data_IF_039963670069
#
_entry.id   IF_039963670069
#
_cell.length_a   1.000
_cell.length_b   1.000
_cell.length_c   1.000
_cell.angle_alpha   90.00
_cell.angle_beta   90.00
_cell.angle_gamma   90.00
#
_symmetry.space_group_name_H-M   'P 1'
#
loop_
_entity.id
_entity.type
_entity.pdbx_description
1 polymer ?
#
# COMPACT_ATOMS: atom_id res chain seq x y z
N UNK A 1 3.93 -27.08 16.70
CA UNK A 1 3.43 -26.01 16.55
C UNK A 1 4.45 -25.17 15.46
N UNK A 2 3.96 -24.31 14.30
CA UNK A 2 5.04 -23.47 13.96
C UNK A 2 4.78 -21.95 14.79
N UNK A 3 3.41 -21.63 15.26
CA UNK A 3 3.34 -20.30 16.15
C UNK A 3 3.59 -20.69 17.62
N UNK A 4 4.76 -19.42 17.90
CA UNK A 4 4.99 -19.42 18.71
C UNK A 4 4.03 -18.40 19.94
N UNK A 5 3.64 -19.26 21.06
CA UNK A 5 3.20 -18.39 21.78
C UNK A 5 3.15 -16.77 22.50
N UNK A 6 2.79 -15.87 22.22
CA UNK A 6 3.13 -14.28 22.33
C UNK A 6 1.76 -13.70 23.17
N UNK A 7 2.16 -12.93 23.88
CA UNK A 7 1.44 -12.22 25.21
C UNK A 7 1.45 -10.67 24.75
N UNK A 8 0.89 -10.43 23.74
CA UNK A 8 0.77 -8.02 23.82
C UNK A 8 0.00 -7.95 24.92
N UNK A 9 0.84 -7.47 25.64
CA UNK A 9 0.02 -6.60 27.62
C UNK A 9 0.33 -4.84 27.47
N UNK A 10 -0.86 -4.62 27.63
CA UNK A 10 -0.97 -3.07 27.82
C UNK A 10 -1.59 -2.85 28.70
N UNK A 11 -0.68 -2.29 30.12
CA UNK A 11 -1.22 -1.28 31.03
C UNK A 11 -2.53 -0.58 31.15
N UNK A 12 -3.01 -0.10 31.76
CA UNK A 12 -4.34 0.73 31.91
C UNK A 12 -3.93 2.03 31.80
N UNK A 13 -2.96 2.39 31.65
CA UNK A 13 -1.49 3.68 31.34
C UNK A 13 -1.33 3.82 29.66
N UNK A 14 -1.55 2.66 29.25
CA UNK A 14 -1.42 2.85 27.51
C UNK A 14 0.21 2.03 27.53
N UNK A 15 1.38 2.04 28.66
CA UNK A 15 2.71 1.57 28.46
C UNK A 15 2.22 0.03 27.96
N UNK A 16 3.15 -0.49 26.67
CA UNK A 16 2.91 -1.88 26.22
C UNK A 16 4.31 -2.86 26.77
N UNK A 17 3.87 -4.40 27.16
CA UNK A 17 5.11 -5.34 26.68
C UNK A 17 4.35 -6.59 26.44
N UNK A 18 5.85 -7.00 25.57
CA UNK A 18 5.67 -8.37 24.79
C UNK A 18 6.23 -9.20 25.71
N UNK A 19 5.50 -10.77 26.06
CA UNK A 19 6.24 -11.77 26.82
C UNK A 19 6.01 -13.03 25.58
N UNK A 20 6.93 -13.56 25.11
CA UNK A 20 7.53 -14.77 24.47
C UNK A 20 7.31 -16.16 25.49
N UNK A 21 6.74 -17.27 25.37
CA UNK A 21 6.55 -18.07 26.10
C UNK A 21 6.81 -19.07 25.93
N UNK A 22 7.95 -18.79 24.74
CA UNK A 22 8.55 -20.59 24.64
C UNK A 22 10.09 -19.65 23.72
N UNK A 23 11.25 -21.20 23.94
CA UNK A 23 12.57 -20.78 24.03
C UNK A 23 13.02 -20.34 22.38
N UNK A 24 13.09 -19.04 21.94
CA UNK A 24 13.79 -18.47 20.37
C UNK A 24 14.84 -19.15 20.25
N UNK A 25 15.89 -19.68 21.18
CA UNK A 25 17.22 -20.05 20.52
C UNK A 25 17.60 -20.73 19.79
N UNK A 26 18.24 -20.31 18.42
CA UNK A 26 18.89 -20.85 17.73
C UNK A 26 17.79 -21.06 16.35
N UNK A 27 16.31 -20.56 16.38
CA UNK A 27 15.84 -20.15 15.76
C UNK A 27 15.20 -19.26 14.42
N UNK A 28 14.91 -19.79 13.54
CA UNK A 28 15.07 -18.41 12.64
C UNK A 28 13.33 -17.88 12.66
N UNK A 29 12.73 -16.86 13.47
CA UNK A 29 11.92 -16.44 13.60
C UNK A 29 11.42 -15.18 12.58
N UNK A 30 10.25 -15.58 12.46
CA UNK A 30 9.44 -14.81 11.55
C UNK A 30 8.13 -14.24 12.19
N UNK A 31 7.96 -12.50 12.79
CA UNK A 31 7.33 -11.50 12.78
C UNK A 31 6.36 -11.10 11.42
N UNK A 32 5.17 -11.58 11.69
CA UNK A 32 4.07 -11.07 10.77
C UNK A 32 3.63 -10.28 11.44
N UNK A 33 2.98 -8.79 10.82
CA UNK A 33 2.25 -8.15 11.70
C UNK A 33 1.88 -7.19 10.55
N UNK A 34 0.17 -7.40 10.57
CA UNK A 34 -0.55 -6.39 9.61
C UNK A 34 -0.67 -4.56 10.68
N UNK A 35 0.48 -4.04 9.94
CA UNK A 35 0.69 -2.48 10.16
C UNK A 35 -0.91 -1.71 10.25
N UNK A 36 -1.52 -2.36 9.18
CA UNK A 36 -2.99 -1.49 8.61
C UNK A 36 -3.69 -1.80 9.52
N UNK A 37 -4.13 -2.67 10.68
CA UNK A 37 -5.38 -3.22 11.14
C UNK A 37 -5.46 -2.75 11.60
N UNK A 38 -6.64 -1.79 11.67
CA UNK A 38 -7.42 -1.11 12.68
C UNK A 38 -8.60 -1.94 13.83
N UNK A 39 -8.97 -3.25 13.64
CA UNK A 39 -9.52 -3.89 14.43
C UNK A 39 -9.12 -4.27 15.59
N UNK A 40 -7.49 -3.81 15.95
CA UNK A 40 -6.91 -4.20 17.14
C UNK A 40 -7.51 -3.62 17.89
N UNK A 41 -7.75 -3.67 19.41
CA UNK A 41 -8.05 -2.93 20.27
C UNK A 41 -7.10 -2.73 21.79
N UNK A 42 -7.48 -1.97 22.07
CA UNK A 42 -6.69 -2.08 23.58
C UNK A 42 -7.65 -1.15 24.87
N UNK A 43 -7.91 -1.23 26.10
CA UNK A 43 -8.08 -0.28 27.14
C UNK A 43 -7.20 0.44 27.55
N UNK A 44 -7.08 2.04 27.66
CA UNK A 44 -6.37 2.66 28.12
C UNK A 44 -7.45 3.56 29.26
N UNK A 45 -6.77 3.92 30.40
CA UNK A 45 -8.10 5.33 31.22
C UNK A 45 -9.68 4.54 31.41
N UNK A 46 -9.42 3.58 30.94
CA UNK A 46 -10.95 2.98 31.20
C UNK A 46 -11.72 2.71 29.49
N UNK A 47 -11.17 3.31 28.62
CA UNK A 47 -11.68 3.80 27.30
C UNK A 47 -10.92 2.50 26.48
N UNK A 48 -11.75 2.49 24.86
CA UNK A 48 -11.39 1.29 23.82
C UNK A 48 -11.02 2.41 23.09
N UNK A 49 -9.29 2.03 22.58
CA UNK A 49 -8.57 2.46 21.66
C UNK A 49 -8.17 1.31 20.44
N UNK A 50 -8.60 1.92 19.26
CA UNK A 50 -7.79 1.21 17.95
C UNK A 50 -6.47 1.27 18.31
N UNK A 51 -6.02 0.18 17.51
CA UNK A 51 -4.24 0.22 17.72
C UNK A 51 -4.19 1.21 16.04
N UNK A 52 -3.13 2.17 16.30
CA UNK A 52 -2.69 2.58 14.50
C UNK A 52 -1.42 1.81 14.02
N UNK A 53 -1.31 2.31 13.40
CA UNK A 53 0.54 1.85 12.85
C UNK A 53 1.50 1.93 13.83
N UNK A 54 1.59 2.92 14.23
CA UNK A 54 2.75 3.55 15.39
C UNK A 54 2.50 2.35 16.43
N UNK A 55 1.32 1.99 16.71
CA UNK A 55 1.46 1.05 17.89
C UNK A 55 1.75 -0.38 17.67
N UNK A 56 1.40 -0.73 16.40
CA UNK A 56 1.60 -2.07 15.84
C UNK A 56 2.96 -1.92 15.30
N UNK A 57 3.95 -0.88 14.97
CA UNK A 57 5.51 -1.06 14.63
C UNK A 57 6.01 -0.82 16.28
N UNK A 58 5.63 -0.70 16.99
CA UNK A 58 6.03 -0.05 18.45
C UNK A 58 5.78 -2.28 18.85
N UNK A 59 4.97 -2.57 18.52
CA UNK A 59 4.98 -4.04 18.66
C UNK A 59 5.62 -4.94 18.38
N UNK A 60 6.07 -4.73 17.13
CA UNK A 60 7.23 -5.45 16.24
C UNK A 60 8.71 -5.47 16.74
N UNK A 61 9.17 -4.05 17.24
CA UNK A 61 10.30 -3.53 17.95
C UNK A 61 10.38 -4.59 19.50
N UNK A 62 8.98 -4.36 20.59
CA UNK A 62 8.46 -5.10 21.56
C UNK A 62 8.62 -6.45 21.25
N UNK A 63 8.93 -7.26 20.08
CA UNK A 63 9.06 -8.66 19.85
C UNK A 63 10.78 -8.87 19.82
N UNK A 64 11.22 -7.92 18.51
CA UNK A 64 12.54 -8.21 18.88
C UNK A 64 13.28 -7.90 20.05
N UNK A 65 12.72 -6.83 20.73
CA UNK A 65 13.41 -7.11 22.53
C UNK A 65 13.21 -8.05 22.83
N UNK A 66 12.10 -8.69 23.12
CA UNK A 66 11.79 -9.89 23.79
C UNK A 66 12.54 -11.39 23.11
N UNK A 67 12.78 -11.38 21.89
CA UNK A 67 13.78 -11.89 21.71
C UNK A 67 15.16 -12.20 22.10
N UNK A 68 15.83 -10.84 22.05
CA UNK A 68 16.80 -10.52 23.11
C UNK A 68 18.20 -11.22 22.53
N UNK A 69 18.38 -11.16 21.16
CA UNK A 69 19.28 -11.77 20.20
C UNK A 69 19.61 -13.40 20.83
N UNK A 70 18.92 -13.94 21.16
CA UNK A 70 18.94 -15.62 20.79
C UNK A 70 18.34 -16.03 19.72
N UNK A 71 17.74 -15.90 18.67
CA UNK A 71 17.50 -16.45 17.55
C UNK A 71 18.85 -16.33 16.57
N UNK A 72 18.25 -17.56 15.68
CA UNK A 72 19.40 -17.17 14.75
C UNK A 72 19.10 -16.37 13.43
N UNK A 73 17.75 -16.51 13.29
CA UNK A 73 17.70 -14.99 12.55
C UNK A 73 16.29 -14.47 13.34
N UNK A 74 16.28 -13.20 12.12
CA UNK A 74 14.80 -12.51 12.70
C UNK A 74 14.68 -11.82 11.60
N UNK A 75 13.40 -12.63 11.02
CA UNK A 75 12.72 -11.57 10.17
C UNK A 75 11.33 -11.08 10.32
N UNK A 76 11.00 -9.62 9.45
CA UNK A 76 9.88 -9.09 9.84
C UNK A 76 8.75 -9.02 8.40
N UNK A 77 7.72 -9.28 8.58
CA UNK A 77 6.94 -9.35 7.39
C UNK A 77 5.52 -8.16 7.83
N UNK A 78 5.74 -7.33 7.01
CA UNK A 78 4.89 -6.18 7.21
C UNK A 78 4.08 -6.20 5.80
N UNK A 79 3.17 -6.85 5.63
CA UNK A 79 2.41 -6.72 4.16
C UNK A 79 2.46 -4.99 3.49
N UNK A 80 1.48 -4.16 4.57
CA UNK A 80 1.93 -2.90 4.13
C UNK A 80 3.44 -2.41 5.03
N UNK A 81 4.28 -2.02 4.49
CA UNK A 81 5.26 -1.15 5.30
C UNK A 81 4.92 0.25 5.83
N UNK A 82 5.38 -0.09 6.93
CA UNK A 82 5.20 0.82 8.11
C UNK A 82 5.92 2.02 7.30
N UNK A 83 5.17 3.40 7.37
CA UNK A 83 5.39 4.65 6.97
C UNK A 83 5.71 4.50 5.28
N UNK A 84 5.52 3.69 3.93
CA UNK A 84 5.77 3.96 2.86
C UNK A 84 5.31 5.12 2.40
N UNK A 85 4.37 5.74 2.54
CA UNK A 85 4.15 6.91 2.21
C UNK A 85 5.00 8.27 2.27
N UNK A 86 6.00 8.34 3.46
CA UNK A 86 7.03 8.56 4.05
C UNK A 86 8.38 8.45 3.83
N UNK A 87 8.36 7.88 2.40
CA UNK A 87 9.65 7.29 1.93
C UNK A 87 10.57 8.55 1.71
N UNK A 88 10.07 9.90 1.55
CA UNK A 88 11.64 10.82 0.74
C UNK A 88 10.51 12.34 2.06
N UNK A 89 11.13 13.16 1.96
CA UNK A 89 11.12 14.74 2.21
C UNK A 89 11.41 15.75 1.67
N UNK A 90 10.53 16.43 1.29
CA UNK A 90 10.84 17.87 1.05
C UNK A 90 10.90 19.19 1.99
N UNK A 91 11.93 19.40 2.20
CA UNK A 91 12.44 20.50 3.10
C UNK A 91 12.02 20.31 4.50
N UNK A 92 11.34 20.58 5.55
CA UNK A 92 11.67 20.79 7.36
C UNK A 92 10.31 19.64 7.14
N UNK A 93 10.27 18.51 6.95
CA UNK A 93 9.45 16.81 7.17
C UNK A 93 10.40 16.30 7.68
N UNK A 94 9.44 15.38 8.37
CA UNK A 94 9.70 13.67 8.67
C UNK A 94 10.07 12.99 7.83
N UNK A 95 11.39 12.00 8.04
CA UNK A 95 11.37 10.76 7.72
C UNK A 95 11.52 9.17 7.92
N UNK A 96 10.18 9.41 8.38
CA UNK A 96 9.94 8.39 8.82
C UNK A 96 10.05 6.61 8.40
N UNK A 97 10.06 6.20 7.51
CA UNK A 97 9.93 5.31 6.72
C UNK A 97 11.41 4.56 6.72
N UNK A 98 12.03 5.79 6.59
CA UNK A 98 14.19 5.14 6.52
C UNK A 98 14.01 5.05 8.01
N UNK A 99 14.42 5.86 9.13
CA UNK A 99 14.10 5.89 10.37
C UNK A 99 13.77 3.99 10.94
N UNK A 100 12.48 3.90 10.34
CA UNK A 100 11.64 2.97 11.29
C UNK A 100 11.99 1.38 10.76
N UNK A 101 12.85 1.44 8.87
CA UNK A 101 13.46 0.51 8.93
C UNK A 101 15.00 0.46 9.38
N UNK A 102 16.13 1.75 9.57
CA UNK A 102 17.07 1.43 10.45
C UNK A 102 17.03 1.29 11.52
N UNK A 103 15.92 1.53 12.35
CA UNK A 103 15.82 1.18 13.63
C UNK A 103 16.18 -0.48 13.85
N UNK A 104 14.89 -0.97 13.01
CA UNK A 104 14.55 -2.37 12.92
C UNK A 104 16.21 -2.94 12.51
N UNK A 105 16.60 -2.37 11.58
CA UNK A 105 18.24 -3.41 11.35
C UNK A 105 19.13 -2.81 12.68
N UNK A 106 19.17 -1.69 13.40
CA UNK A 106 19.58 -1.35 14.59
C UNK A 106 19.27 -2.64 15.89
N UNK A 107 18.20 -2.78 15.82
CA UNK A 107 17.62 -3.82 16.31
C UNK A 107 17.96 -5.35 16.33
N UNK A 108 18.85 -5.21 15.33
CA UNK A 108 19.29 -6.96 14.92
C UNK A 108 18.37 -7.70 14.43
N UNK A 109 17.14 -6.72 13.57
CA UNK A 109 16.18 -7.73 12.45
C UNK A 109 17.62 -7.90 10.81
N UNK A 110 17.19 -8.68 10.19
CA UNK A 110 18.11 -9.44 9.65
C UNK A 110 17.49 -9.30 7.87
N UNK A 111 15.87 -9.34 7.80
CA UNK A 111 15.44 -9.32 6.87
C UNK A 111 13.89 -8.79 7.03
N UNK A 112 13.35 -7.98 6.44
CA UNK A 112 12.14 -7.56 5.54
C UNK A 112 11.40 -7.56 4.80
N UNK A 113 10.15 -8.37 4.69
CA UNK A 113 9.79 -8.38 3.83
C UNK A 113 8.22 -7.97 3.57
N UNK A 114 7.79 -7.44 2.36
CA UNK A 114 6.66 -6.02 2.43
C UNK A 114 6.13 -6.47 1.06
N UNK A 115 4.66 -6.06 0.58
CA UNK A 115 4.92 -5.96 -0.38
C UNK A 115 4.14 -4.80 -0.65
N UNK A 116 4.32 -4.54 -2.37
CA UNK A 116 3.80 -3.49 -3.23
C UNK A 116 4.36 -2.36 -2.06
N UNK A 117 5.45 -1.68 -2.02
CA UNK A 117 6.19 -0.54 -0.95
C UNK A 117 6.05 0.51 -2.46
N UNK A 118 5.15 1.57 -1.50
CA UNK A 118 5.11 2.96 -2.09
C UNK A 118 6.06 3.51 -3.34
N UNK A 119 7.03 3.37 -2.91
CA UNK A 119 8.55 3.64 -3.07
C UNK A 119 10.33 2.62 -3.00
N UNK A 120 9.96 1.84 -4.28
CA UNK A 120 11.00 0.77 -4.10
C UNK A 120 12.53 1.46 -3.42
N UNK A 121 13.05 2.73 -3.62
CA UNK A 121 13.89 3.42 -3.21
C UNK A 121 14.20 3.85 -1.69
N UNK A 122 13.28 3.47 -0.82
CA UNK A 122 13.43 3.09 0.46
C UNK A 122 14.46 2.28 1.25
N UNK A 123 14.59 1.46 0.15
CA UNK A 123 15.68 0.14 0.67
C UNK A 123 16.52 0.85 0.53
N UNK A 124 17.58 1.90 -0.06
CA UNK A 124 18.70 2.41 0.04
C UNK A 124 19.31 3.37 1.24
N UNK A 125 17.87 3.63 1.83
CA UNK A 125 18.26 3.67 3.57
C UNK A 125 19.01 2.52 4.37
N UNK A 126 18.68 1.14 3.97
CA UNK A 126 19.03 0.12 5.33
C UNK A 126 20.38 -0.83 4.17
N UNK A 127 21.38 -0.46 3.67
CA UNK A 127 22.16 -1.08 2.42
C UNK A 127 22.60 -2.25 2.88
N UNK A 128 22.37 -2.92 4.15
CA UNK A 128 23.18 -3.84 4.63
C UNK A 128 21.65 -5.19 5.60
N UNK A 129 20.28 -4.43 5.56
CA UNK A 129 19.65 -5.48 5.82
C UNK A 129 18.43 -5.77 4.75
N UNK A 130 18.52 -7.38 4.50
CA UNK A 130 18.04 -7.97 3.44
C UNK A 130 16.53 -7.32 3.35
N UNK A 131 15.74 -6.56 1.85
CA UNK A 131 14.52 -6.13 1.92
C UNK A 131 14.33 -6.83 0.52
N UNK A 132 13.19 -7.06 1.13
CA UNK A 132 11.80 -7.66 -0.15
C UNK A 132 10.58 -7.64 0.06
N UNK A 133 10.81 -7.16 -1.48
CA UNK A 133 9.49 -6.48 -2.06
C UNK A 133 8.67 -6.93 -2.90
N UNK A 134 7.26 -7.64 -2.63
CA UNK A 134 6.94 -8.79 -3.33
C UNK A 134 5.74 -7.86 -4.00
N UNK A 135 5.48 -8.17 -5.07
CA UNK A 135 4.67 -7.60 -6.05
C UNK A 135 3.42 -8.36 -6.54
N UNK A 136 2.19 -8.66 -5.95
CA UNK A 136 0.59 -9.33 -6.09
C UNK A 136 0.20 -9.22 -7.50
N UNK A 137 1.02 -8.35 -8.77
CA UNK A 137 0.48 -8.32 -10.10
C UNK A 137 0.36 -9.73 -10.81
N UNK A 138 0.58 -11.10 -10.54
CA UNK A 138 0.24 -12.14 -11.46
C UNK A 138 -1.18 -12.24 -10.64
N UNK A 139 -1.27 -12.45 -9.83
CA UNK A 139 -2.49 -12.90 -8.91
C UNK A 139 -3.53 -11.71 -9.28
N UNK A 140 -3.33 -10.26 -9.65
CA UNK A 140 -4.48 -9.68 -9.88
C UNK A 140 -4.79 -9.69 -11.15
N UNK A 141 -3.83 -9.76 -12.11
CA UNK A 141 -3.83 -9.55 -13.85
C UNK A 141 -5.05 -10.68 -14.08
N UNK A 142 -4.22 -12.14 -13.15
CA UNK A 142 -4.65 -13.49 -13.57
C UNK A 142 -6.24 -13.59 -13.39
N UNK A 143 -7.13 -12.86 -12.62
CA UNK A 143 -8.22 -12.77 -11.20
C UNK A 143 -8.42 -11.47 -12.20
N UNK A 144 -8.13 -10.75 -13.13
CA UNK A 144 -8.66 -9.86 -14.17
C UNK A 144 -9.38 -10.41 -15.39
N UNK A 145 -8.40 -11.02 -15.88
CA UNK A 145 -8.37 -12.05 -16.76
C UNK A 145 -9.49 -13.26 -16.67
N UNK A 146 -9.34 -13.69 -15.98
CA UNK A 146 -10.76 -14.78 -15.12
C UNK A 146 -12.15 -14.05 -15.80
N UNK A 147 -11.94 -12.94 -14.56
CA UNK A 147 -13.60 -12.68 -14.02
C UNK A 147 -14.05 -11.57 -15.67
N UNK A 148 -13.25 -10.77 -16.54
CA UNK A 148 -13.33 -9.91 -17.87
C UNK A 148 -13.30 -10.78 -19.02
N UNK A 149 -14.67 -11.75 -19.40
CA UNK A 149 -14.57 -12.54 -20.50
C UNK A 149 -14.54 -11.88 -21.73
N UNK A 150 -14.97 -10.09 -21.68
CA UNK A 150 -15.15 -9.26 -22.96
C UNK A 150 -13.74 -8.05 -23.12
N UNK A 151 -12.74 -8.60 -22.03
CA UNK A 151 -11.49 -7.39 -22.13
C UNK A 151 -10.58 -8.29 -23.20
N UNK A 152 -10.20 -7.73 -23.84
CA UNK A 152 -9.13 -8.20 -25.00
C UNK A 152 -8.10 -7.52 -24.73
N UNK A 153 -7.20 -8.38 -24.80
CA UNK A 153 -5.28 -7.65 -24.24
C UNK A 153 -4.40 -7.49 -25.44
N UNK A 154 -4.86 -6.39 -25.92
CA UNK A 154 -3.70 -5.78 -27.11
C UNK A 154 -3.98 -4.12 -27.06
N UNK A 155 -3.10 -3.87 -27.49
CA UNK A 155 -3.07 -2.26 -27.56
C UNK A 155 -4.06 -1.35 -28.26
N UNK A 156 -4.94 -1.91 -29.05
CA UNK A 156 -5.71 -0.98 -29.52
C UNK A 156 -7.41 -1.16 -28.91
N UNK A 157 -7.05 -1.89 -27.21
CA UNK A 157 -8.71 -2.17 -26.52
C UNK A 157 -8.16 -1.87 -25.23
N UNK A 158 -6.97 -2.52 -25.09
CA UNK A 158 -6.74 -2.10 -23.42
C UNK A 158 -5.53 -1.00 -23.39
N UNK A 159 -5.35 -0.05 -22.23
CA UNK A 159 -4.94 0.99 -21.69
C UNK A 159 -4.45 0.61 -20.57
N UNK A 160 -3.12 0.51 -19.77
CA UNK A 160 -2.78 0.62 -18.36
C UNK A 160 -2.68 2.22 -18.06
N UNK A 161 -2.96 3.17 -17.05
CA UNK A 161 -3.11 4.20 -16.65
C UNK A 161 -2.26 4.13 -15.22
N UNK A 162 -1.33 4.82 -14.99
CA UNK A 162 -0.59 5.86 -13.79
C UNK A 162 -1.52 6.52 -13.33
N UNK A 163 -2.11 6.84 -12.52
CA UNK A 163 -2.58 7.96 -11.54
C UNK A 163 -2.25 8.79 -11.33
N UNK A 164 -0.70 8.59 -11.46
CA UNK A 164 -0.04 10.18 -11.44
C UNK A 164 1.30 9.69 -11.58
N UNK A 165 2.71 10.17 -11.38
CA UNK A 165 4.00 10.26 -11.59
C UNK A 165 4.29 9.40 -10.82
N UNK A 166 3.96 9.13 -9.69
CA UNK A 166 4.45 8.27 -8.11
C UNK A 166 3.92 6.67 -8.79
N UNK A 167 3.77 6.25 -9.32
CA UNK A 167 2.52 5.10 -9.72
C UNK A 167 2.65 4.49 -11.32
N UNK A 168 4.09 5.30 -12.02
CA UNK A 168 4.01 5.69 -13.14
C UNK A 168 4.84 4.01 -13.51
N UNK A 169 6.12 3.43 -12.77
CA UNK A 169 7.22 2.10 -12.59
C UNK A 169 5.73 1.09 -12.74
N UNK A 170 4.95 1.14 -11.82
CA UNK A 170 3.79 0.04 -11.43
C UNK A 170 2.84 0.23 -12.48
N UNK A 171 2.99 1.17 -13.61
CA UNK A 171 2.01 1.09 -14.66
C UNK A 171 3.14 0.33 -15.70
N UNK A 172 3.95 1.07 -15.61
CA UNK A 172 4.78 0.78 -17.30
C UNK A 172 4.81 -1.22 -17.17
N UNK A 173 5.27 -1.84 -14.95
CA UNK A 173 5.49 -2.74 -14.94
C UNK A 173 3.75 -4.09 -15.87
N UNK A 174 2.76 -3.56 -15.17
CA UNK A 174 1.56 -3.76 -15.62
C UNK A 174 1.55 -3.76 -17.08
N UNK A 175 1.78 -2.92 -17.78
CA UNK A 175 1.73 -2.80 -19.40
C UNK A 175 2.40 -3.20 -19.91
N UNK A 176 3.29 -3.62 -19.28
CA UNK A 176 4.74 -4.82 -20.01
C UNK A 176 4.19 -6.36 -20.15
N UNK A 177 3.40 -6.72 -18.76
CA UNK A 177 2.71 -8.10 -18.55
C UNK A 177 1.69 -8.51 -19.48
N UNK A 178 0.98 -7.28 -19.68
CA UNK A 178 -0.16 -7.41 -20.40
C UNK A 178 0.26 -7.06 -22.00
N UNK A 179 1.27 -6.66 -22.45
CA UNK A 179 1.78 -6.34 -23.49
C UNK A 179 0.64 -5.23 -24.35
N UNK A 180 0.00 -3.85 -23.76
CA UNK A 180 -0.58 -3.00 -24.14
C UNK A 180 0.40 -1.63 -23.66
N UNK A 181 -0.39 -0.96 -24.05
CA UNK A 181 0.52 0.25 -23.76
C UNK A 181 -0.08 1.22 -22.60
N UNK A 182 0.90 2.26 -22.39
CA UNK A 182 0.61 3.14 -20.39
C UNK A 182 -0.15 4.53 -21.24
N UNK A 183 -0.64 5.05 -20.39
CA UNK A 183 -1.02 6.24 -20.07
C UNK A 183 -0.85 6.98 -18.58
N UNK A 184 -0.68 8.08 -18.02
CA UNK A 184 -0.58 9.32 -17.50
C UNK A 184 -1.26 9.87 -17.23
N UNK A 185 -2.06 9.87 -15.91
CA UNK A 185 -2.78 11.31 -15.38
C UNK A 185 -1.61 12.26 -14.44
N UNK A 186 -1.50 13.54 -15.05
CA UNK A 186 -0.73 14.70 -14.48
C UNK A 186 -1.65 15.61 -13.87
N UNK A 187 -1.38 15.43 -12.47
CA UNK A 187 -2.21 16.77 -11.50
C UNK A 187 -1.39 17.56 -11.55
N UNK A 188 -2.18 18.93 -12.46
CA UNK A 188 -1.59 20.24 -12.58
C UNK A 188 -1.89 20.69 -11.13
N UNK A 189 -1.13 21.45 -10.51
CA UNK A 189 -1.78 22.43 -8.80
C UNK A 189 -1.45 23.97 -9.17
N UNK A 190 -2.29 24.35 -8.87
CA UNK A 190 -2.46 26.55 -8.89
C UNK A 190 -0.87 26.66 -7.77
N UNK A 191 0.47 27.03 -8.13
CA UNK A 191 1.33 27.22 -7.03
C UNK A 191 0.95 28.47 -6.74
N UNK A 192 -0.09 29.15 -7.66
CA UNK A 192 -0.62 30.52 -7.20
C UNK A 192 -0.84 31.10 -5.43
N UNK A 193 -1.86 29.68 -5.36
CA UNK A 193 -2.90 29.88 -4.47
C UNK A 193 -2.61 28.43 -3.32
N UNK A 194 -2.54 29.16 -2.13
CA UNK A 194 -2.67 27.57 -0.86
C UNK A 194 -3.57 27.46 -0.23
N UNK A 195 -4.20 26.57 -0.23
CA UNK A 195 -6.18 26.09 0.11
C UNK A 195 -5.71 25.09 1.59
N UNK A 196 -6.02 25.29 2.74
CA UNK A 196 -5.78 24.35 3.54
C UNK A 196 -4.13 23.97 3.94
N UNK A 197 -3.21 24.63 3.64
CA UNK A 197 -1.73 24.25 3.16
C UNK A 197 -1.39 23.10 2.21
N UNK A 198 -2.26 23.38 1.33
CA UNK A 198 -1.85 22.75 -0.42
C UNK A 198 -2.18 23.38 -1.16
N UNK A 199 -1.50 23.37 -2.29
CA UNK A 199 -1.84 24.15 -3.98
C UNK A 199 -2.76 23.00 -4.02
N UNK A 200 -4.06 24.12 -4.64
CA UNK A 200 -5.30 23.51 -4.93
C UNK A 200 -5.22 22.59 -6.27
N UNK A 201 -5.63 21.37 -6.78
CA UNK A 201 -4.94 20.99 -8.41
C UNK A 201 -5.91 21.62 -9.09
N UNK A 202 -5.70 22.03 -9.98
CA UNK A 202 -6.94 22.55 -11.17
C UNK A 202 -7.31 22.11 -12.27
N UNK A 203 -5.86 20.55 -12.35
CA UNK A 203 -6.54 19.98 -13.38
C UNK A 203 -5.26 18.83 -13.41
N UNK A 204 -6.41 17.50 -13.84
CA UNK A 204 -5.78 16.16 -14.50
C UNK A 204 -5.78 16.34 -15.75
N UNK A 205 -4.38 16.17 -16.22
CA UNK A 205 -3.95 16.26 -17.69
C UNK A 205 -3.91 14.76 -17.61
N UNK A 206 -4.52 14.03 -19.05
CA UNK A 206 -4.50 13.33 -19.67
C UNK A 206 -3.20 13.10 -21.14
N UNK A 207 -1.85 12.03 -20.58
CA UNK A 207 -0.57 12.01 -21.44
C UNK A 207 -0.56 10.36 -21.98
N UNK A 208 -0.51 10.45 -23.04
CA UNK A 208 -1.11 9.05 -23.69
C UNK A 208 -1.70 9.00 -24.94
N UNK A 209 -1.76 7.58 -25.23
CA UNK A 209 -2.63 7.33 -26.90
C UNK A 209 -4.34 7.25 -26.72
N UNK A 210 -4.98 7.88 -27.00
CA UNK A 210 -6.50 7.68 -27.25
C UNK A 210 -6.98 6.90 -26.45
N UNK A 211 -8.22 6.82 -25.58
CA UNK A 211 -8.25 5.84 -24.99
C UNK A 211 -10.12 5.90 -25.48
N UNK A 212 -10.49 6.59 -26.24
CA UNK A 212 -11.65 6.49 -27.17
C UNK A 212 -11.89 5.04 -27.12
N UNK A 213 -13.55 4.06 -26.47
CA UNK A 213 -13.81 2.86 -27.04
C UNK A 213 -12.98 2.13 -26.43
N UNK A 214 -12.16 2.22 -25.40
CA UNK A 214 -11.02 1.07 -25.08
C UNK A 214 -11.27 0.69 -23.50
N UNK A 215 -11.25 -0.35 -23.37
CA UNK A 215 -10.70 -0.43 -21.91
C UNK A 215 -9.56 -0.09 -20.85
N UNK A 216 -9.38 0.39 -19.70
CA UNK A 216 -8.84 1.19 -19.08
C UNK A 216 -8.57 0.66 -18.04
N UNK A 217 -7.34 0.07 -17.12
CA UNK A 217 -6.98 -0.61 -16.28
C UNK A 217 -6.32 0.61 -15.21
N UNK A 218 -6.34 0.99 -14.20
CA UNK A 218 -5.38 2.31 -13.62
C UNK A 218 -5.15 1.11 -12.80
N UNK A 219 -3.75 1.64 -12.18
CA UNK A 219 -2.92 0.94 -11.28
C UNK A 219 -2.71 2.06 -10.72
N UNK A 220 -2.72 1.43 -9.16
CA UNK A 220 -2.11 2.08 -7.76
C UNK A 220 -0.96 0.99 -6.71
N UNK A 221 -0.47 1.64 -5.75
CA UNK A 221 -0.33 0.66 -4.81
C UNK A 221 -1.27 0.35 -3.72
N UNK A 222 -2.29 1.64 -3.72
CA UNK A 222 -3.37 1.84 -2.38
C UNK A 222 -4.54 2.14 -2.77
N UNK A 223 -5.29 2.08 -2.40
CA UNK A 223 -7.13 3.14 -2.40
C UNK A 223 -6.98 3.52 -0.89
N UNK A 224 -6.74 4.54 -0.76
CA UNK A 224 -6.84 5.14 0.60
C UNK A 224 -8.23 5.98 0.87
N UNK A 225 -8.55 6.74 0.55
CA UNK A 225 -9.60 8.07 1.03
C UNK A 225 -10.27 7.09 -0.77
N UNK A 226 -10.17 7.25 -1.93
CA UNK A 226 -10.27 6.24 -3.27
C UNK A 226 -10.30 8.03 -4.23
N UNK A 227 -10.25 8.95 -3.63
CA UNK A 227 -10.85 10.15 -4.58
C UNK A 227 -9.89 10.53 -5.58
N UNK A 228 -8.09 9.82 -5.37
CA UNK A 228 -7.82 10.28 -6.87
C UNK A 228 -8.46 9.03 -7.98
N UNK A 229 -8.47 8.03 -7.66
CA UNK A 229 -9.01 7.11 -8.39
C UNK A 229 -10.34 7.36 -9.10
N UNK A 230 -11.48 7.79 -8.27
CA UNK A 230 -12.60 8.58 -8.35
C UNK A 230 -12.83 9.76 -9.79
N UNK A 231 -12.02 10.79 -9.28
CA UNK A 231 -11.72 11.60 -10.11
C UNK A 231 -11.24 11.08 -11.64
N UNK A 232 -9.97 10.26 -11.55
CA UNK A 232 -9.48 9.83 -12.76
C UNK A 232 -10.38 8.88 -13.82
N UNK A 233 -11.41 8.18 -13.00
CA UNK A 233 -12.52 7.76 -13.28
C UNK A 233 -13.65 8.44 -14.67
N UNK A 234 -14.27 9.59 -13.73
CA UNK A 234 -14.78 10.52 -14.21
C UNK A 234 -14.50 10.88 -15.27
N UNK A 235 -12.80 11.43 -15.25
CA UNK A 235 -12.27 12.04 -16.51
C UNK A 235 -12.20 11.00 -17.88
N UNK A 236 -11.88 9.75 -17.39
CA UNK A 236 -11.78 8.51 -18.45
C UNK A 236 -13.23 8.44 -19.03
N UNK A 237 -14.04 8.56 -18.17
CA UNK A 237 -15.48 8.41 -18.90
C UNK A 237 -16.27 9.52 -19.55
N UNK A 238 -15.64 10.58 -19.33
CA UNK A 238 -15.62 12.14 -20.28
C UNK A 238 -14.75 11.66 -21.59
N UNK A 239 -13.87 10.93 -22.07
CA UNK A 239 -13.06 10.69 -23.10
C UNK A 239 -14.00 9.18 -23.49
N UNK A 240 -14.98 8.78 -23.73
CA UNK A 240 -15.65 8.06 -23.58
C UNK A 240 -14.82 6.47 -23.77
N UNK A 241 -14.19 6.16 -22.74
CA UNK A 241 -13.83 4.97 -22.33
C UNK A 241 -15.16 3.71 -22.08
N UNK A 242 -14.61 2.65 -22.65
CA UNK A 242 -15.84 1.49 -22.70
C UNK A 242 -15.54 1.10 -21.18
N UNK A 243 -14.83 0.43 -20.36
CA UNK A 243 -14.96 0.16 -19.16
C UNK A 243 -14.14 0.90 -18.61
N UNK A 244 -13.58 0.90 -17.20
CA UNK A 244 -12.66 1.44 -16.43
C UNK A 244 -12.46 0.45 -15.24
N UNK A 245 -11.21 -0.48 -14.85
CA UNK A 245 -11.03 -1.02 -14.39
C UNK A 245 -9.62 -0.98 -13.24
N UNK A 246 -10.31 -0.92 -11.87
CA UNK A 246 -9.03 -0.73 -11.20
C UNK A 246 -8.45 -2.05 -10.12
N UNK A 247 -6.64 -1.45 -10.27
CA UNK A 247 -6.21 -2.58 -9.64
C UNK A 247 -5.26 -1.87 -8.53
N UNK A 248 -5.20 -2.51 -7.10
CA UNK A 248 -4.43 -1.98 -6.50
C UNK A 248 -3.95 -3.31 -5.26
N UNK A 249 -2.94 -2.74 -4.71
CA UNK A 249 -2.49 -3.48 -3.78
C UNK A 249 -3.01 -3.89 -2.46
N UNK A 250 -3.25 -2.57 -2.03
CA UNK A 250 -3.94 -1.81 -0.51
C UNK A 250 -5.22 -1.65 -0.72
N UNK A 251 -6.43 -1.82 -0.59
CA UNK A 251 -7.81 -1.38 -0.68
C UNK A 251 -8.63 -1.05 0.56
N UNK A 252 -7.82 -0.07 1.11
CA UNK A 252 -8.71 0.50 2.40
C UNK A 252 -9.77 1.11 2.73
N UNK A 253 -10.42 1.37 1.52
CA UNK A 253 -11.49 2.26 1.60
C UNK A 253 -11.58 3.22 3.01
N UNK A 254 -10.66 4.03 3.34
CA UNK A 254 -11.17 4.48 4.52
C UNK A 254 -12.24 5.74 4.80
N UNK A 255 -12.73 5.88 3.95
CA UNK A 255 -13.93 6.58 3.87
C UNK A 255 -15.40 5.95 3.71
N UNK A 256 -15.26 4.44 3.28
CA UNK A 256 -16.20 3.33 3.36
C UNK A 256 -16.12 3.35 1.81
N UNK A 257 -17.45 2.31 1.59
CA UNK A 257 -17.56 2.20 -0.26
C UNK A 257 -18.61 3.06 -0.52
N UNK A 258 -19.40 3.49 -0.12
CA UNK A 258 -20.75 4.40 -1.14
C UNK A 258 -20.45 5.07 -2.58
N UNK A 259 -19.52 5.82 -2.18
CA UNK A 259 -18.70 6.49 -3.35
C UNK A 259 -18.31 5.54 -4.03
N UNK A 260 -17.71 4.17 -3.86
CA UNK A 260 -17.20 3.42 -5.17
C UNK A 260 -18.66 2.32 -5.99
N UNK A 261 -19.55 2.17 -4.56
CA UNK A 261 -20.62 1.49 -5.19
C UNK A 261 -21.59 3.05 -5.89
N UNK A 262 -21.63 3.94 -5.70
CA UNK A 262 -22.44 4.50 -6.81
C UNK A 262 -21.58 4.80 -7.80
N UNK A 263 -20.48 5.07 -8.13
CA UNK A 263 -20.23 5.04 -9.32
C UNK A 263 -19.89 3.88 -10.05
N UNK A 264 -20.09 2.65 -9.62
CA UNK A 264 -20.30 1.00 -10.23
C UNK A 264 -22.02 1.13 -10.64
N UNK A 265 -22.73 1.86 -9.99
CA UNK A 265 -24.09 1.81 -10.82
C UNK A 265 -24.03 2.97 -11.58
N UNK A 266 -23.81 3.95 -11.48
CA UNK A 266 -23.69 5.05 -12.56
C UNK A 266 -22.38 4.56 -13.61
N UNK A 267 -22.02 3.26 -13.55
CA UNK A 267 -21.26 2.33 -15.01
C UNK A 267 -20.00 3.42 -14.80
N UNK A 268 -19.26 4.19 -13.65
CA UNK A 268 -18.43 4.90 -14.03
C UNK A 268 -17.01 4.17 -13.99
N UNK A 269 -17.22 3.04 -12.62
CA UNK A 269 -16.06 2.26 -12.80
C UNK A 269 -16.82 0.89 -12.68
N UNK A 270 -16.14 0.07 -13.67
CA UNK A 270 -16.50 -1.44 -13.70
C UNK A 270 -16.17 -2.55 -12.91
N UNK A 271 -14.93 -2.10 -12.83
CA UNK A 271 -14.76 -3.22 -10.89
C UNK A 271 -13.47 -2.74 -10.33
N UNK A 272 -13.30 -2.94 -8.94
CA UNK A 272 -11.91 -3.25 -8.33
C UNK A 272 -11.26 -4.60 -8.44
N UNK A 273 -10.09 -4.81 -8.14
CA UNK A 273 -9.22 -5.87 -8.15
C UNK A 273 -8.29 -5.50 -6.99
N UNK A 274 -8.40 -5.72 -5.67
CA UNK A 274 -7.18 -5.88 -4.81
C UNK A 274 -6.96 -7.29 -3.94
N UNK A 275 -6.10 -7.24 -3.41
CA UNK A 275 -5.74 -8.06 -2.27
C UNK A 275 -6.69 -8.21 -1.17
N UNK A 276 -5.95 -9.34 -0.76
CA UNK A 276 -6.79 -9.49 1.17
C UNK A 276 -5.62 -9.56 2.05
N UNK A 277 -4.51 -8.41 1.61
CA UNK A 277 -3.21 -8.28 2.57
C UNK A 277 -3.47 -7.16 3.75
N UNK A 278 -4.66 -6.54 3.66
CA UNK A 278 -5.27 -5.82 4.81
C UNK A 278 -6.73 -6.08 4.96
#
# INVERSE_FOLDING_TARGET
SFLIPTNEIRFSNGEGKVKISESVRGKDIYILCDIGNYSCTYKMFGFINHKGPDEHFQDIKRTVSAIRGKAAKITVIMPLLYESRQHRRKGRESLDCALALQELERLGVHEVLTFDVHDPNVQNAIPLLSFENFYPTYDIVKSLIKNENTLELNKDKLIVISPDTGAMDRAIYYSSVLGVDVGLFYKRRDHSRIVNGKNPIVQHEYMGRDVEGKDVLIVDDMIASGESVLDIALELKERNVRNVYVATTFAFFTEGLEKFNKFYEDGIITRVYSTNLT
#
